data_IF_359207084471
#
_entry.id   IF_359207084471
#
_cell.length_a   1.000
_cell.length_b   1.000
_cell.length_c   1.000
_cell.angle_alpha   90.00
_cell.angle_beta   90.00
_cell.angle_gamma   90.00
#
_symmetry.space_group_name_H-M   'P 1'
#
loop_
_entity.id
_entity.type
_entity.pdbx_description
1 polymer ?
#
# COMPACT_ATOMS: atom_id res chain seq x y z
N UNK A 1 10.48 -17.16 -1.77
CA UNK A 1 11.08 -16.06 -1.79
C UNK A 1 12.44 -16.49 -0.58
N UNK A 2 11.97 -17.07 0.23
CA UNK A 2 13.65 -17.51 1.26
C UNK A 2 14.54 -18.52 0.89
N UNK A 3 13.65 -19.32 -0.31
CA UNK A 3 14.59 -20.44 -1.11
C UNK A 3 15.16 -19.61 -2.11
N UNK A 4 14.78 -18.20 -2.66
CA UNK A 4 15.54 -17.89 -3.41
C UNK A 4 16.97 -16.59 -3.08
N UNK A 5 16.93 -16.75 -1.18
CA UNK A 5 18.07 -16.55 -0.61
C UNK A 5 19.05 -17.25 -0.23
N UNK A 6 18.80 -18.74 -0.27
CA UNK A 6 19.74 -19.67 0.05
C UNK A 6 20.92 -19.70 -0.83
N UNK A 7 21.02 -18.79 -1.88
CA UNK A 7 22.05 -19.10 -2.61
C UNK A 7 22.71 -17.66 -2.76
N UNK A 8 22.67 -16.81 -1.72
CA UNK A 8 23.40 -15.43 -1.98
C UNK A 8 24.28 -15.52 -1.05
N UNK A 9 25.55 -15.12 -1.37
CA UNK A 9 26.62 -14.63 -0.29
C UNK A 9 26.76 -14.40 1.08
N UNK A 10 26.02 -13.44 0.78
CA UNK A 10 25.44 -12.41 1.93
C UNK A 10 23.81 -12.62 2.11
N UNK A 11 23.72 -13.22 3.42
CA UNK A 11 22.73 -13.85 4.74
C UNK A 11 21.65 -12.73 4.69
N UNK A 12 20.57 -12.11 4.92
CA UNK A 12 19.89 -10.99 5.50
C UNK A 12 19.97 -11.61 6.99
N UNK A 13 19.76 -10.69 7.62
CA UNK A 13 19.53 -11.04 9.12
C UNK A 13 17.61 -10.75 9.36
N UNK A 14 17.38 -9.97 8.70
CA UNK A 14 16.19 -9.20 8.73
C UNK A 14 15.31 -9.76 6.99
N UNK A 15 14.39 -9.75 7.51
CA UNK A 15 13.15 -9.38 6.02
C UNK A 15 12.37 -8.71 6.89
N UNK A 16 12.18 -7.62 5.70
CA UNK A 16 10.88 -6.20 5.92
C UNK A 16 9.77 -6.86 4.63
N UNK A 17 8.78 -7.04 4.56
CA UNK A 17 7.88 -7.70 3.44
C UNK A 17 6.80 -6.41 3.45
N UNK A 18 7.14 -5.63 2.50
CA UNK A 18 5.82 -4.89 2.27
C UNK A 18 4.52 -5.10 1.66
N UNK A 19 3.76 -4.68 3.41
CA UNK A 19 2.41 -5.13 3.10
C UNK A 19 1.22 -4.13 2.32
N UNK A 20 1.80 -2.86 2.13
CA UNK A 20 0.42 -1.90 1.29
C UNK A 20 0.18 -2.01 -0.02
N UNK A 21 0.55 -3.37 -0.42
CA UNK A 21 -0.39 -3.74 -1.57
C UNK A 21 -0.12 -5.31 -1.59
N UNK A 22 -0.74 -5.70 -0.76
CA UNK A 22 -1.68 -7.04 -0.63
C UNK A 22 -2.60 -7.08 -1.12
N UNK A 23 -3.16 -8.15 -1.96
CA UNK A 23 -4.05 -7.84 -3.10
C UNK A 23 -5.17 -8.25 -2.24
N UNK A 24 -5.54 -8.37 -0.82
CA UNK A 24 -6.77 -8.59 -0.34
C UNK A 24 -6.74 -7.17 0.90
N UNK A 25 -6.17 -6.19 0.66
CA UNK A 25 -6.15 -5.27 1.18
C UNK A 25 -7.43 -4.39 1.32
N UNK A 26 -8.07 -4.40 0.40
CA UNK A 26 -9.34 -3.94 0.10
C UNK A 26 -10.39 -4.48 0.85
N UNK A 27 -9.88 -5.65 1.69
CA UNK A 27 -11.47 -6.22 2.28
C UNK A 27 -11.12 -5.60 3.83
N UNK A 28 -10.54 -4.33 3.78
CA UNK A 28 -10.78 -3.84 5.29
C UNK A 28 -10.73 -2.23 5.51
N UNK A 29 -11.39 -1.55 5.75
CA UNK A 29 -12.20 0.05 5.63
C UNK A 29 -10.71 0.66 5.44
N UNK A 30 -10.59 1.17 4.44
CA UNK A 30 -8.98 1.71 4.19
C UNK A 30 -8.94 3.11 4.80
N UNK A 31 -10.13 3.74 5.51
CA UNK A 31 -9.70 5.21 5.99
C UNK A 31 -9.71 6.37 4.65
N UNK A 32 -9.67 7.55 4.77
CA UNK A 32 -9.70 8.42 4.23
C UNK A 32 -7.76 8.49 3.49
N UNK A 33 -7.67 9.31 1.86
CA UNK A 33 -6.57 9.13 1.30
C UNK A 33 -5.75 9.47 1.86
N UNK A 34 -4.24 8.71 2.19
CA UNK A 34 -3.15 9.29 3.11
C UNK A 34 -3.45 8.65 4.47
N UNK A 35 -4.41 7.80 4.93
CA UNK A 35 -4.45 7.72 6.53
C UNK A 35 -3.92 6.26 6.69
N UNK A 36 -3.66 5.75 8.10
CA UNK A 36 -3.30 4.63 8.02
C UNK A 36 -4.34 3.16 7.48
N UNK A 37 -3.90 2.04 7.57
CA UNK A 37 -4.90 0.96 7.55
C UNK A 37 -4.45 0.62 8.92
N UNK A 38 -6.28 -0.21 9.12
CA UNK A 38 -6.13 -0.91 10.30
C UNK A 38 -5.34 -2.35 9.97
N UNK A 39 -4.56 -2.87 10.82
CA UNK A 39 -4.08 -4.21 10.57
C UNK A 39 -4.99 -5.25 10.86
N UNK A 40 -5.49 -6.41 9.80
CA UNK A 40 -6.50 -7.48 10.46
C UNK A 40 -5.89 -8.40 11.68
N UNK A 41 -7.11 -8.42 12.42
CA UNK A 41 -7.07 -9.30 13.83
C UNK A 41 -6.52 -10.46 13.28
N UNK A 42 -5.13 -10.70 14.85
CA UNK A 42 -4.70 -11.76 14.57
C UNK A 42 -5.42 -12.91 14.60
N UNK A 43 -5.91 -13.61 14.15
CA UNK A 43 -6.56 -15.06 14.49
C UNK A 43 -5.89 -16.36 14.92
N UNK A 44 -4.73 -16.44 14.56
CA UNK A 44 -3.67 -17.46 15.11
C UNK A 44 -2.42 -17.12 15.33
N UNK A 45 -1.59 -17.54 16.74
CA UNK A 45 -0.48 -17.19 17.07
C UNK A 45 0.54 -17.93 16.37
N UNK A 46 0.56 -18.79 15.37
CA UNK A 46 1.35 -19.48 14.68
C UNK A 46 2.59 -18.66 14.00
N UNK A 47 2.37 -17.74 13.89
CA UNK A 47 3.48 -16.82 12.82
C UNK A 47 4.24 -15.69 13.73
N UNK A 48 5.97 -16.55 13.17
CA UNK A 48 6.42 -15.37 14.05
C UNK A 48 6.97 -13.63 13.06
N UNK A 49 6.06 -13.64 12.48
CA UNK A 49 5.66 -12.26 12.02
C UNK A 49 5.84 -10.95 12.44
N UNK A 50 6.41 -10.16 12.72
CA UNK A 50 5.61 -8.61 13.64
C UNK A 50 5.21 -7.77 13.18
N UNK A 51 4.41 -7.28 12.77
CA UNK A 51 3.93 -6.21 11.91
C UNK A 51 4.72 -4.70 12.46
N UNK A 52 5.57 -3.96 11.59
CA UNK A 52 6.60 -2.81 11.94
C UNK A 52 5.48 -1.87 10.62
N UNK A 53 5.22 -0.44 11.04
CA UNK A 53 4.72 0.32 10.54
C UNK A 53 5.53 1.19 10.56
N UNK A 54 6.21 2.23 9.51
CA UNK A 54 7.13 3.61 9.53
C UNK A 54 5.78 4.71 9.26
N UNK A 55 5.70 5.64 9.88
CA UNK A 55 5.52 6.86 9.77
C UNK A 55 5.94 7.81 8.93
N UNK A 56 5.56 7.76 7.59
CA UNK A 56 6.18 8.94 6.71
C UNK A 56 5.22 10.41 7.03
N UNK A 57 6.40 11.67 7.00
CA UNK A 57 5.86 12.99 7.43
C UNK A 57 5.17 13.45 6.09
N UNK A 58 4.75 14.34 5.90
CA UNK A 58 3.83 14.83 4.78
C UNK A 58 5.06 15.32 3.36
N UNK A 59 5.98 15.90 3.88
CA UNK A 59 6.80 15.66 2.74
C UNK A 59 7.14 14.74 1.82
N UNK A 60 7.58 13.52 2.82
CA UNK A 60 7.93 12.23 1.98
C UNK A 60 6.78 11.66 1.95
N UNK A 61 5.30 11.59 1.72
CA UNK A 61 4.55 11.25 0.87
C UNK A 61 4.27 11.94 -0.64
N UNK A 62 4.48 13.15 -0.09
CA UNK A 62 4.56 13.69 -1.62
C UNK A 62 5.47 13.93 -2.44
N UNK A 63 7.02 13.63 -2.05
CA UNK A 63 8.02 12.95 -2.79
C UNK A 63 7.70 11.56 -3.64
N UNK A 64 7.53 10.85 -2.91
CA UNK A 64 6.92 9.17 -2.81
C UNK A 64 5.81 9.71 -4.50
N UNK A 65 4.66 10.32 -3.93
CA UNK A 65 3.49 10.42 -4.86
C UNK A 65 4.14 11.19 -6.21
N UNK A 66 4.95 12.26 -5.88
CA UNK A 66 5.85 12.58 -7.58
C UNK A 66 6.72 11.43 -7.81
N UNK A 67 7.57 10.77 -7.16
CA UNK A 67 8.17 9.78 -8.15
C UNK A 67 7.12 8.39 -8.97
N UNK A 68 6.01 8.29 -8.14
CA UNK A 68 5.19 7.02 -8.33
C UNK A 68 4.65 8.20 -9.55
N UNK A 69 4.20 8.99 -9.66
CA UNK A 69 3.75 10.13 -11.03
C UNK A 69 4.40 10.05 -12.35
N UNK A 70 5.99 10.03 -11.97
CA UNK A 70 6.90 9.67 -12.78
C UNK A 70 6.64 7.90 -13.67
N UNK A 71 6.28 7.08 -13.42
CA UNK A 71 5.82 5.73 -13.88
C UNK A 71 5.35 5.54 -14.83
N UNK A 72 5.62 5.24 -16.32
CA UNK A 72 4.68 5.82 -17.15
C UNK A 72 3.48 4.95 -17.52
N UNK A 73 3.52 3.63 -16.60
CA UNK A 73 2.20 2.53 -16.28
C UNK A 73 1.04 3.43 -15.45
N UNK A 74 1.24 4.46 -14.95
CA UNK A 74 0.76 4.98 -13.98
C UNK A 74 -0.37 6.60 -14.31
N UNK A 75 0.29 7.05 -15.42
CA UNK A 75 -0.06 8.33 -16.31
C UNK A 75 -1.10 7.80 -17.44
N UNK A 76 -1.67 6.83 -17.95
CA UNK A 76 -2.29 7.18 -18.69
C UNK A 76 -3.70 7.21 -18.03
N UNK A 77 -4.70 8.25 -18.48
CA UNK A 77 -5.97 8.16 -17.75
C UNK A 77 -7.13 6.95 -18.20
N UNK A 78 -7.68 7.21 -16.69
CA UNK A 78 -8.31 5.98 -16.47
C UNK A 78 -9.68 5.66 -17.78
N UNK A 79 -9.75 4.56 -17.99
CA UNK A 79 -10.50 4.03 -19.32
C UNK A 79 -12.26 4.74 -18.80
N UNK A 80 -12.93 4.97 -19.54
CA UNK A 80 -14.52 5.85 -19.29
C UNK A 80 -15.36 4.82 -18.39
N UNK A 81 -15.25 3.40 -18.27
CA UNK A 81 -16.04 2.90 -17.59
C UNK A 81 -15.29 2.92 -16.53
N UNK A 82 -14.38 2.90 -15.73
CA UNK A 82 -13.72 2.90 -14.94
C UNK A 82 -13.91 4.51 -14.03
N UNK A 83 -13.79 5.63 -14.79
CA UNK A 83 -14.45 6.49 -14.32
C UNK A 83 -15.92 7.01 -13.81
N UNK A 84 -16.67 6.21 -14.94
CA UNK A 84 -18.04 6.47 -14.54
C UNK A 84 -18.60 5.54 -13.31
N UNK A 85 -17.96 4.43 -12.51
CA UNK A 85 -18.13 3.37 -11.88
C UNK A 85 -17.20 4.48 -10.27
N UNK A 86 -16.44 5.72 -10.67
CA UNK A 86 -15.55 6.44 -9.68
C UNK A 86 -16.75 7.44 -9.00
N UNK A 87 -17.35 7.95 -10.38
CA UNK A 87 -18.66 8.83 -9.85
C UNK A 87 -19.56 8.36 -8.95
N UNK A 88 -20.11 7.04 -9.21
CA UNK A 88 -21.15 6.21 -8.62
C UNK A 88 -20.40 6.02 -7.07
N UNK A 89 -19.41 5.31 -7.14
CA UNK A 89 -18.57 5.05 -5.93
C UNK A 89 -18.38 6.27 -4.79
N UNK A 90 -18.13 7.05 -5.66
CA UNK A 90 -18.29 9.13 -4.98
C UNK A 90 -19.64 9.47 -4.43
N UNK A 91 -20.80 8.78 -4.94
CA UNK A 91 -21.87 9.73 -4.61
C UNK A 91 -22.64 8.81 -3.59
N UNK A 92 -22.36 7.23 -4.29
CA UNK A 92 -23.07 6.53 -3.25
C UNK A 92 -22.43 6.15 -2.06
N UNK A 93 -21.14 6.09 -1.88
CA UNK A 93 -20.45 5.63 -0.90
C UNK A 93 -19.30 6.02 -0.55
N UNK A 94 -19.17 7.51 -0.68
CA UNK A 94 -18.74 9.01 -0.03
C UNK A 94 -17.21 8.91 -0.54
N UNK A 95 -16.49 7.41 -1.08
CA UNK A 95 -15.59 7.47 -1.46
C UNK A 95 -14.49 8.47 -1.64
N UNK A 96 -13.86 9.79 -1.41
CA UNK A 96 -12.91 10.80 -2.15
C UNK A 96 -11.47 9.82 -2.98
N UNK A 97 -11.59 10.60 -3.63
CA UNK A 97 -9.61 10.61 -4.44
C UNK A 97 -8.83 10.55 -3.79
N UNK A 98 -7.94 9.94 -4.04
CA UNK A 98 -6.21 10.21 -3.70
C UNK A 98 -6.23 11.64 -4.53
N UNK A 99 -5.97 12.69 -3.78
CA UNK A 99 -5.00 14.51 -3.55
C UNK A 99 -4.16 14.14 -5.02
N UNK A 100 -3.47 13.13 -5.27
CA UNK A 100 -2.39 12.78 -5.75
C UNK A 100 -2.33 12.35 -7.39
N UNK A 101 -3.69 12.09 -7.79
CA UNK A 101 -4.31 11.71 -8.28
C UNK A 101 -5.03 10.99 -9.20
N UNK A 102 -5.67 10.88 -10.53
CA UNK A 102 -7.24 9.97 -10.49
C UNK A 102 -6.59 8.20 -9.71
N UNK A 103 -5.26 7.57 -10.37
CA UNK A 103 -5.41 6.32 -10.10
C UNK A 103 -4.81 5.72 -8.81
N UNK A 104 -6.19 4.74 -8.63
CA UNK A 104 -6.55 4.17 -7.49
C UNK A 104 -5.02 3.67 -6.72
N UNK A 105 -3.78 3.56 -7.31
CA UNK A 105 -2.83 2.96 -7.24
C UNK A 105 -2.34 3.77 -6.29
N UNK A 106 -2.14 5.33 -6.26
CA UNK A 106 -1.81 6.55 -5.24
C UNK A 106 -2.66 6.35 -4.20
N UNK A 107 -3.73 6.21 -3.96
CA UNK A 107 -4.45 5.74 -2.65
C UNK A 107 -3.96 4.51 -1.95
N UNK A 108 -3.73 3.54 -2.67
CA UNK A 108 -2.78 2.13 -2.20
C UNK A 108 -1.45 2.79 -1.12
N UNK A 109 -1.00 3.14 -2.36
CA UNK A 109 0.56 3.07 -2.51
C UNK A 109 1.30 5.04 -1.60
N UNK A 110 0.63 5.53 -1.90
CA UNK A 110 0.92 6.72 -0.60
C UNK A 110 -0.13 6.99 0.63
N UNK A 111 0.74 6.65 1.30
CA UNK A 111 0.30 6.16 3.15
C UNK A 111 0.99 7.01 3.89
N UNK A 112 0.49 7.58 5.16
CA UNK A 112 1.17 8.08 6.58
C UNK A 112 1.91 7.27 7.02
N UNK A 113 1.55 5.80 6.44
CA UNK A 113 2.06 4.47 7.17
C UNK A 113 2.82 3.28 6.39
N UNK A 114 3.54 3.42 6.29
CA UNK A 114 4.15 2.07 5.26
C UNK A 114 4.15 0.80 6.57
N UNK A 115 3.75 -0.18 5.97
CA UNK A 115 3.24 -1.55 6.83
C UNK A 115 4.46 -2.35 5.90
N UNK A 116 4.65 -3.07 6.95
CA UNK A 116 6.14 -3.85 6.37
C UNK A 116 5.84 -5.13 7.38
N UNK A 117 5.91 -6.55 6.95
CA UNK A 117 5.82 -8.18 7.70
C UNK A 117 7.39 -7.99 8.03
N UNK A 118 7.78 -7.80 9.51
CA UNK A 118 9.25 -8.39 9.80
C UNK A 118 9.31 -9.37 10.11
N UNK A 119 10.13 -10.40 10.17
CA UNK A 119 11.04 -11.18 10.36
C UNK A 119 12.31 -11.25 10.75
N UNK A 120 12.95 -11.99 11.96
CA UNK A 120 14.25 -12.59 11.96
C UNK A 120 14.49 -13.81 11.45
N UNK A 121 15.86 -13.92 10.74
CA UNK A 121 16.09 -15.05 10.23
C UNK A 121 17.28 -15.61 10.93
#
# INVERSE_FOLDING_TARGET
>A
MLEALQGLAWQPQTLLCYANHLHDNDRWPMGDSGDGVALPPQLDAVQAWAPCSLVLDLATQRDKAMALGMMHDLQPPAPFKRRLRRLLQRWLAGRHPSPYGENEFFRKAVRRHELFWRREL
#
